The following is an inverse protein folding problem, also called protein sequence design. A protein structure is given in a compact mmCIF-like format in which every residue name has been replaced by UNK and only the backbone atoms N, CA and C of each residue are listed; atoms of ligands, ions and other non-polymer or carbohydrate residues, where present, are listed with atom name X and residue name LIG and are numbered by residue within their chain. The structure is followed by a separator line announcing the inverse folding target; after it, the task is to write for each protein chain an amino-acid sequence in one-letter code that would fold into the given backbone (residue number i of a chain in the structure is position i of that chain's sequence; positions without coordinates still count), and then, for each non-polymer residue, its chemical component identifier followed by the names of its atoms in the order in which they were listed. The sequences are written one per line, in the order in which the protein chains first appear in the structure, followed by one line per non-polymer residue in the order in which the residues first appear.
data_IF_966013225767
#
_entry.id   IF_966013225767
#
_cell.length_a   1.000
_cell.length_b   1.000
_cell.length_c   1.000
_cell.angle_alpha   90.00
_cell.angle_beta   90.00
_cell.angle_gamma   90.00
#
_symmetry.space_group_name_H-M   'P 1'
#
loop_
_entity.id
_entity.type
_entity.pdbx_description
1 polymer ?
#
# COMPACT_ATOMS: atom_id res chain seq x y z
N UNK A 1 -15.58 0.42 -6.99
CA UNK A 1 -14.98 -1.18 -7.02
C UNK A 1 -13.47 -1.26 -7.00
N UNK A 2 -12.94 -1.18 -5.32
CA UNK A 2 -11.82 -1.24 -5.14
C UNK A 2 -11.31 -2.34 -5.49
N UNK A 3 -9.67 -1.91 -5.50
CA UNK A 3 -9.12 -3.15 -6.33
C UNK A 3 -8.49 -4.02 -5.55
N UNK A 4 -9.01 -4.48 -4.47
CA UNK A 4 -8.36 -5.13 -3.07
C UNK A 4 -8.04 -6.78 -3.69
N UNK A 5 -8.33 -7.37 -4.71
CA UNK A 5 -7.81 -8.72 -5.07
C UNK A 5 -6.91 -7.97 -6.33
N UNK A 6 -6.21 -6.77 -6.78
CA UNK A 6 -5.00 -6.77 -7.37
C UNK A 6 -3.68 -6.26 -6.11
N UNK A 7 -4.33 -5.54 -5.09
CA UNK A 7 -3.70 -5.55 -3.84
C UNK A 7 -2.87 -6.97 -3.33
N UNK A 8 -4.06 -7.97 -3.12
CA UNK A 8 -3.66 -9.53 -2.65
C UNK A 8 -2.89 -10.03 -3.94
N UNK A 9 -2.74 -9.81 -4.81
CA UNK A 9 -2.28 -10.44 -5.96
C UNK A 9 -0.50 -9.95 -5.82
N UNK A 10 0.06 -8.53 -5.95
CA UNK A 10 0.43 -8.04 -5.85
C UNK A 10 1.32 -8.05 -4.34
N UNK A 11 0.85 -8.44 -3.30
CA UNK A 11 1.38 -8.59 -2.37
C UNK A 11 1.93 -10.38 -2.38
N UNK A 12 1.09 -11.46 -2.80
CA UNK A 12 1.45 -13.09 -3.25
C UNK A 12 2.38 -12.99 -4.11
N UNK A 13 2.72 -12.01 -4.98
CA UNK A 13 3.85 -11.99 -6.00
C UNK A 13 5.16 -11.52 -5.29
N UNK A 14 5.26 -10.95 -3.94
CA UNK A 14 6.32 -10.57 -3.25
C UNK A 14 6.85 -8.85 -3.87
N UNK A 15 5.60 -8.37 -3.63
CA UNK A 15 5.59 -6.74 -4.30
C UNK A 15 6.14 -6.60 -2.97
N UNK A 16 6.98 -5.23 -3.27
CA UNK A 16 6.96 -4.54 -1.80
C UNK A 16 6.11 -3.27 -1.80
N UNK A 17 6.15 -3.61 -0.43
CA UNK A 17 4.25 -2.78 0.10
C UNK A 17 5.05 -1.11 0.56
N UNK A 18 6.51 -1.40 0.41
CA UNK A 18 6.97 0.40 0.76
C UNK A 18 7.68 0.55 0.15
N UNK A 19 7.53 0.28 -1.91
CA UNK A 19 8.22 0.59 -2.52
C UNK A 19 7.25 2.01 -3.07
N UNK A 20 8.52 3.41 -3.37
CA UNK A 20 7.74 4.51 -3.38
C UNK A 20 7.88 4.62 -5.08
N UNK A 21 6.78 5.62 -4.97
CA UNK A 21 6.45 5.94 -6.35
C UNK A 21 7.62 6.64 -6.80
N UNK A 22 7.39 7.96 -7.48
CA UNK A 22 8.24 9.14 -8.69
C UNK A 22 8.39 10.28 -7.54
N UNK A 23 7.17 10.28 -6.96
CA UNK A 23 6.94 11.57 -5.92
C UNK A 23 7.44 11.18 -4.34
N UNK A 24 7.44 10.11 -4.28
CA UNK A 24 7.51 9.30 -2.75
C UNK A 24 6.75 8.64 -2.17
N UNK A 25 5.42 8.56 -3.15
CA UNK A 25 4.30 7.95 -2.42
C UNK A 25 4.45 6.50 -2.06
N UNK A 26 3.95 5.91 -1.02
CA UNK A 26 3.63 4.51 -0.98
C UNK A 26 2.42 4.32 -1.23
N UNK A 27 2.00 3.14 -1.73
CA UNK A 27 1.25 1.97 -1.64
C UNK A 27 -0.05 2.57 -0.51
N UNK A 28 0.64 2.90 0.78
CA UNK A 28 -0.41 2.76 1.52
C UNK A 28 -0.63 4.24 1.76
N UNK A 29 -0.11 5.30 1.29
CA UNK A 29 -0.23 6.69 1.09
C UNK A 29 -1.27 6.76 -0.05
N UNK A 30 -1.19 6.21 -0.90
CA UNK A 30 -2.31 6.29 -1.70
C UNK A 30 -3.63 5.42 -1.66
N UNK A 31 -3.85 5.00 -0.94
CA UNK A 31 -4.50 3.60 -0.72
C UNK A 31 -5.15 4.64 0.69
N UNK A 32 -4.63 5.57 1.85
CA UNK A 32 -5.25 6.45 2.42
C UNK A 32 -6.05 7.60 1.80
N UNK A 33 -4.92 8.33 0.59
CA UNK A 33 -5.40 9.62 0.22
C UNK A 33 -6.94 9.42 -0.95
N UNK A 34 -6.86 8.12 -1.46
CA UNK A 34 -8.05 8.10 -2.34
C UNK A 34 -9.21 7.13 -0.88
N UNK A 35 -8.77 7.00 0.14
CA UNK A 35 -10.04 6.78 0.84
C UNK A 35 -10.46 5.31 0.69
N UNK A 36 -9.83 4.24 0.69
CA UNK A 36 -9.30 2.86 0.72
C UNK A 36 -9.15 1.94 1.70
N UNK A 37 -9.79 1.72 2.89
CA UNK A 37 -9.35 1.39 4.03
C UNK A 37 -9.29 -0.48 3.74
N UNK A 38 -9.79 -0.79 2.77
CA UNK A 38 -9.89 -2.60 2.86
C UNK A 38 -8.40 -2.84 2.31
N UNK A 39 -7.65 -1.45 1.58
CA UNK A 39 -6.66 -1.77 0.22
C UNK A 39 -4.95 -1.35 1.67
N UNK A 40 -5.84 -0.32 2.88
CA UNK A 40 -4.86 0.19 3.98
C UNK A 40 -4.45 -1.58 4.49
N UNK A 41 -5.32 -2.00 5.19
CA UNK A 41 -6.05 -3.19 5.78
C UNK A 41 -5.07 -4.12 5.34
N UNK A 42 -4.71 -4.53 3.54
CA UNK A 42 -4.26 -5.63 2.61
C UNK A 42 -2.85 -5.21 3.07
N UNK A 43 -2.43 -3.82 2.66
CA UNK A 43 -0.95 -3.62 2.84
C UNK A 43 -0.30 -3.43 4.06
N UNK A 44 -1.13 -3.29 5.46
CA UNK A 44 -0.49 -3.47 6.97
C UNK A 44 -0.78 -4.96 6.70
N UNK A 45 -1.28 -5.68 6.17
CA UNK A 45 -1.21 -7.55 6.47
C UNK A 45 -0.28 -7.68 5.61
N UNK A 46 0.84 -7.02 4.70
CA UNK A 46 1.42 -7.62 3.51
C UNK A 46 2.68 -6.96 4.24
N UNK A 47 3.08 -6.82 5.65
CA UNK A 47 3.91 -5.66 6.16
C UNK A 47 4.75 -4.52 5.68
N UNK A 48 3.43 -3.45 5.68
CA UNK A 48 3.53 -2.15 4.94
C UNK A 48 4.12 -1.49 5.79
N UNK A 49 4.67 -0.56 6.57
CA UNK A 49 5.16 0.36 8.11
C UNK A 49 4.53 1.03 7.24
N UNK A 50 3.34 2.43 8.45
CA UNK A 50 3.42 3.30 8.56
C UNK A 50 4.30 4.70 8.55
N UNK A 51 5.61 4.30 8.88
CA UNK A 51 6.84 4.80 10.01
C UNK A 51 7.28 5.59 8.48
N UNK A 52 7.60 5.44 7.57
CA UNK A 52 8.10 6.38 6.39
C UNK A 52 7.60 7.76 6.65
N UNK A 53 7.36 8.22 7.47
CA UNK A 53 7.27 9.68 8.38
C UNK A 53 8.78 10.52 7.91
N UNK A 54 9.18 10.94 6.55
CA UNK A 54 9.73 11.62 6.04
C UNK A 54 10.96 12.40 7.30
N UNK A 55 12.07 11.83 6.62
CA UNK A 55 13.45 12.97 7.05
C UNK A 55 13.46 13.40 6.00
#
# INVERSE_FOLDING_TARGET
MGCNAIVELLLSRGAQVDSVDKDGDTPLSGAIFQGHPSTVELLLKGGATMDRQNE
#
